data_IF_749382915088
#
_entry.id   IF_749382915088
#
_cell.length_a   1.000
_cell.length_b   1.000
_cell.length_c   1.000
_cell.angle_alpha   90.00
_cell.angle_beta   90.00
_cell.angle_gamma   90.00
#
_symmetry.space_group_name_H-M   'P 1'
#
loop_
_entity.id
_entity.type
_entity.pdbx_description
1 polymer ?
#
# COMPACT_ATOMS: atom_id res chain seq x y z
N UNK A 1 22.92 16.33 -57.76
CA UNK A 1 22.91 15.30 -58.00
C UNK A 1 23.99 14.29 -57.88
N UNK A 2 23.61 12.96 -57.35
CA UNK A 2 24.44 12.18 -57.05
C UNK A 2 23.47 10.63 -57.17
N UNK A 3 23.38 10.22 -58.10
CA UNK A 3 22.90 8.62 -58.64
C UNK A 3 23.37 7.30 -57.79
N UNK A 4 22.50 7.00 -57.37
CA UNK A 4 23.28 5.56 -56.96
C UNK A 4 23.05 4.46 -58.01
N UNK A 5 24.31 3.76 -58.46
CA UNK A 5 24.20 2.64 -59.37
C UNK A 5 23.57 1.49 -59.11
N UNK A 6 22.78 0.91 -59.64
CA UNK A 6 22.37 -1.09 -59.62
C UNK A 6 23.76 -1.24 -60.28
N UNK A 7 24.16 -2.09 -59.48
CA UNK A 7 24.90 -3.02 -60.48
C UNK A 7 24.59 -4.45 -59.97
N UNK A 8 23.97 -5.31 -61.44
CA UNK A 8 24.30 -6.71 -61.02
C UNK A 8 25.42 -7.24 -60.89
N UNK A 9 25.72 -8.47 -60.56
CA UNK A 9 26.93 -9.60 -60.30
C UNK A 9 26.88 -9.99 -58.82
N UNK A 10 26.86 -11.35 -59.99
CA UNK A 10 27.00 -12.82 -58.87
C UNK A 10 28.52 -12.80 -58.55
N UNK A 11 28.58 -13.03 -56.73
CA UNK A 11 29.17 -13.30 -56.21
C UNK A 11 29.15 -12.98 -54.55
N UNK A 12 29.48 -14.23 -53.66
CA UNK A 12 29.44 -14.79 -52.26
C UNK A 12 30.71 -13.60 -51.57
N UNK A 13 30.17 -12.39 -51.29
CA UNK A 13 31.16 -11.93 -49.94
C UNK A 13 30.08 -11.57 -48.75
N UNK A 14 30.25 -11.59 -47.84
CA UNK A 14 30.41 -11.41 -46.34
C UNK A 14 29.76 -9.66 -46.19
N UNK A 15 28.65 -9.36 -46.29
CA UNK A 15 28.66 -7.96 -46.30
C UNK A 15 27.67 -7.23 -44.93
N UNK A 16 28.93 -7.22 -44.01
CA UNK A 16 28.87 -6.19 -42.74
C UNK A 16 28.27 -5.25 -43.43
N UNK A 17 26.86 -4.72 -42.72
CA UNK A 17 25.77 -3.94 -42.61
C UNK A 17 26.07 -2.92 -42.05
N UNK A 18 26.46 -1.84 -43.12
CA UNK A 18 27.19 -0.29 -42.56
C UNK A 18 25.73 0.07 -43.81
N UNK A 19 24.53 0.88 -43.52
CA UNK A 19 23.46 1.02 -44.03
C UNK A 19 22.72 1.93 -42.88
N UNK A 20 23.34 2.28 -42.41
CA UNK A 20 23.08 3.88 -41.12
C UNK A 20 22.88 5.25 -41.19
N UNK A 21 22.87 5.46 -42.80
CA UNK A 21 23.11 6.59 -42.88
C UNK A 21 22.30 7.63 -44.62
N UNK A 22 21.17 6.92 -44.72
CA UNK A 22 20.17 7.49 -45.41
C UNK A 22 18.72 8.21 -45.06
N UNK A 23 18.78 9.32 -45.19
CA UNK A 23 18.25 10.64 -44.79
C UNK A 23 16.18 10.02 -45.03
N UNK A 24 15.92 10.02 -46.06
CA UNK A 24 14.65 9.87 -46.33
C UNK A 24 14.09 7.98 -45.77
N UNK A 25 15.02 7.38 -45.30
CA UNK A 25 14.30 6.25 -44.72
C UNK A 25 14.05 6.54 -43.19
N UNK A 26 14.14 7.71 -42.51
CA UNK A 26 14.15 8.08 -41.07
C UNK A 26 12.90 8.68 -40.68
N UNK A 27 12.06 9.02 -42.53
CA UNK A 27 10.95 10.16 -42.14
C UNK A 27 10.00 8.52 -42.46
N UNK A 28 10.09 8.00 -42.88
CA UNK A 28 9.19 6.87 -43.03
C UNK A 28 8.60 5.76 -42.01
N UNK A 29 9.62 5.26 -40.67
CA UNK A 29 9.07 4.51 -39.92
C UNK A 29 9.78 4.83 -38.53
N UNK A 30 8.90 5.27 -37.59
CA UNK A 30 8.99 5.75 -36.26
C UNK A 30 9.93 4.88 -35.60
N UNK A 31 10.93 5.07 -35.39
CA UNK A 31 11.91 3.77 -34.72
C UNK A 31 11.11 2.77 -33.80
N UNK A 32 11.52 1.50 -33.76
CA UNK A 32 10.84 1.27 -32.51
C UNK A 32 11.20 1.55 -30.59
N UNK A 33 12.37 2.43 -31.02
CA UNK A 33 11.65 3.72 -30.10
C UNK A 33 10.88 4.51 -29.57
N UNK A 34 10.27 5.14 -30.85
CA UNK A 34 9.56 6.48 -30.74
C UNK A 34 8.33 5.75 -30.59
N UNK A 35 7.85 4.07 -31.02
CA UNK A 35 6.52 3.46 -31.07
C UNK A 35 6.33 2.72 -29.34
N UNK A 36 7.49 2.56 -28.84
CA UNK A 36 7.78 1.77 -27.60
C UNK A 36 7.25 2.87 -26.48
N UNK A 37 7.39 4.44 -26.75
CA UNK A 37 7.34 5.70 -26.09
C UNK A 37 5.43 6.32 -25.79
N UNK A 38 4.78 5.17 -25.93
CA UNK A 38 3.31 5.79 -26.07
C UNK A 38 2.70 5.40 -25.20
N UNK A 39 2.30 6.22 -24.52
CA UNK A 39 1.47 5.57 -23.09
C UNK A 39 0.07 5.40 -23.30
N UNK A 40 0.03 4.18 -22.62
CA UNK A 40 -1.00 2.99 -22.99
C UNK A 40 -2.18 3.35 -21.16
N UNK A 41 -3.58 3.00 -21.79
CA UNK A 41 -4.49 3.14 -20.37
C UNK A 41 -3.53 1.99 -19.01
N UNK A 42 -2.89 1.21 -19.14
CA UNK A 42 -1.94 0.14 -18.70
C UNK A 42 -0.99 0.99 -17.73
N UNK A 43 -0.41 2.08 -18.41
CA UNK A 43 0.91 2.77 -17.78
C UNK A 43 -0.05 3.55 -16.67
N UNK A 44 -1.13 3.91 -17.12
CA UNK A 44 -1.35 4.91 -15.79
C UNK A 44 -2.30 3.74 -14.62
N UNK A 45 -2.81 3.03 -14.95
CA UNK A 45 -3.07 1.78 -14.10
C UNK A 45 -2.25 1.89 -13.30
N UNK A 46 -1.55 0.77 -14.01
CA UNK A 46 0.12 0.52 -13.19
C UNK A 46 0.86 1.79 -12.29
N UNK A 47 0.77 2.78 -12.64
CA UNK A 47 1.08 4.25 -11.75
C UNK A 47 -0.06 4.07 -10.20
N UNK A 48 -1.17 3.81 -10.72
CA UNK A 48 -2.04 3.98 -9.20
C UNK A 48 -1.77 2.48 -8.64
N UNK A 49 -1.09 1.86 -8.78
CA UNK A 49 -0.28 0.63 -8.01
C UNK A 49 -1.50 -0.26 -7.05
N UNK A 50 -2.51 -0.78 -8.46
CA UNK A 50 -3.66 -1.62 -8.11
C UNK A 50 -3.96 -2.63 -7.02
N UNK A 51 -2.61 -3.40 -7.07
CA UNK A 51 -2.44 -4.40 -5.77
C UNK A 51 -2.67 -3.94 -4.45
N UNK A 52 -1.58 -2.84 -4.50
CA UNK A 52 -2.03 -1.31 -2.80
C UNK A 52 -3.27 -1.47 -2.62
N UNK A 53 -4.02 -0.50 -3.98
CA UNK A 53 -4.74 -0.02 -3.58
C UNK A 53 -5.77 -1.13 -2.68
N UNK A 54 -6.21 -2.33 -3.20
CA UNK A 54 -7.06 -3.60 -3.72
C UNK A 54 -6.99 -3.82 -1.95
N UNK A 55 -5.64 -3.81 -1.64
CA UNK A 55 -5.64 -4.16 0.03
C UNK A 55 -6.20 -3.59 0.88
N UNK A 56 -5.67 -2.15 0.81
CA UNK A 56 -6.51 -1.01 1.34
C UNK A 56 -7.76 -0.81 1.26
N UNK A 57 -8.50 -1.16 0.16
CA UNK A 57 -9.50 -1.16 -0.35
C UNK A 57 -10.29 -2.43 0.95
N UNK A 58 -9.81 -3.18 1.03
CA UNK A 58 -10.33 -4.47 1.76
C UNK A 58 -10.00 -4.13 3.38
N UNK A 59 -9.41 -3.52 3.42
CA UNK A 59 -9.41 -3.09 5.26
C UNK A 59 -10.31 -1.59 5.52
N UNK A 60 -10.06 -0.69 4.02
CA UNK A 60 -11.45 0.23 4.28
C UNK A 60 -13.21 -0.47 4.55
N UNK A 61 -13.16 -1.97 4.04
CA UNK A 61 -14.25 -2.58 3.47
C UNK A 61 -14.68 -3.15 5.28
N UNK A 62 -13.50 -3.90 5.65
CA UNK A 62 -13.63 -4.05 6.87
C UNK A 62 -13.93 -2.91 7.91
N UNK A 63 -13.58 -2.11 8.01
CA UNK A 63 -13.70 -0.74 8.50
C UNK A 63 -15.15 -0.31 8.71
N UNK A 64 -15.72 -0.24 7.78
CA UNK A 64 -17.16 -0.12 7.32
C UNK A 64 -17.99 -1.19 7.73
N UNK A 65 -17.57 -2.75 7.70
CA UNK A 65 -18.61 -3.68 8.53
C UNK A 65 -18.50 -3.19 9.51
N UNK A 66 -17.00 -3.03 10.66
CA UNK A 66 -17.41 -3.63 11.89
C UNK A 66 -17.67 -2.05 12.50
N UNK A 67 -18.37 -1.29 11.74
CA UNK A 67 -18.71 -0.25 12.27
C UNK A 67 -20.32 0.37 12.27
N UNK A 68 -20.83 -0.73 12.11
CA UNK A 68 -21.79 -1.12 12.57
C UNK A 68 -22.47 -2.92 12.48
N UNK A 69 -23.78 -2.99 13.43
CA UNK A 69 -24.30 -4.57 13.82
C UNK A 69 -24.77 -4.93 12.65
N UNK A 70 -25.68 -3.75 11.60
CA UNK A 70 -26.32 -4.08 10.57
C UNK A 70 -25.45 -4.06 9.16
N UNK A 71 -26.25 -4.17 8.00
CA UNK A 71 -25.24 -4.37 6.52
C UNK A 71 -25.21 -2.77 6.59
N UNK A 72 -24.16 -2.91 5.89
CA UNK A 72 -23.83 -1.44 5.20
C UNK A 72 -24.43 -1.83 3.83
N UNK A 73 -25.29 0.09 3.47
CA UNK A 73 -25.96 -0.17 2.17
C UNK A 73 -24.58 -0.05 1.08
N UNK A 74 -25.14 -1.10 -0.01
CA UNK A 74 -24.19 -1.67 -1.12
C UNK A 74 -23.71 -0.15 -2.05
N UNK A 75 -24.27 0.80 -2.21
CA UNK A 75 -24.29 2.01 -2.81
C UNK A 75 -23.09 3.03 -1.99
N UNK A 76 -23.52 3.07 -0.79
CA UNK A 76 -22.25 3.24 -0.10
C UNK A 76 -20.88 2.69 0.41
N UNK A 77 -20.83 1.73 0.28
CA UNK A 77 -19.35 0.87 0.44
C UNK A 77 -18.83 1.02 -1.49
N UNK A 78 -19.85 1.41 -2.32
CA UNK A 78 -19.62 1.26 -3.44
C UNK A 78 -18.46 2.93 -3.67
N UNK A 79 -19.50 3.72 -3.19
CA UNK A 79 -18.83 4.70 -3.73
C UNK A 79 -17.82 5.60 -2.63
N UNK A 80 -18.14 5.01 -1.47
CA UNK A 80 -16.69 5.31 -0.72
C UNK A 80 -15.56 4.04 -1.09
N UNK A 81 -15.38 3.09 -1.47
CA UNK A 81 -14.40 2.44 -1.99
C UNK A 81 -14.17 3.60 -3.24
N UNK A 82 -14.78 3.44 -4.20
CA UNK A 82 -14.30 4.47 -5.46
C UNK A 82 -13.59 5.26 -5.14
N UNK A 83 -14.14 6.54 -4.26
CA UNK A 83 -13.19 7.81 -3.83
C UNK A 83 -12.25 7.19 -3.48
N UNK A 84 -12.06 6.55 -2.16
CA UNK A 84 -10.76 6.05 -1.82
C UNK A 84 -9.79 5.72 -2.51
N UNK A 85 -10.24 4.56 -3.74
CA UNK A 85 -9.41 4.16 -4.47
C UNK A 85 -8.96 5.46 -5.60
N UNK A 86 -9.38 6.22 -6.21
CA UNK A 86 -8.89 7.68 -6.58
C UNK A 86 -7.94 8.09 -5.80
N UNK A 87 -8.59 8.66 -4.56
CA UNK A 87 -7.46 9.31 -4.06
C UNK A 87 -6.06 8.76 -3.65
N UNK A 88 -5.99 7.23 -3.35
CA UNK A 88 -4.96 6.68 -2.92
C UNK A 88 -4.17 6.51 -4.67
N UNK A 89 -4.54 5.96 -5.25
CA UNK A 89 -4.16 6.16 -6.66
C UNK A 89 -3.73 7.34 -7.07
N UNK A 90 -4.08 8.46 -6.70
CA UNK A 90 -3.46 9.87 -7.67
C UNK A 90 -2.79 9.83 -6.40
N UNK A 91 -2.38 9.87 -5.10
CA UNK A 91 -1.22 9.75 -4.27
C UNK A 91 -0.36 8.60 -4.31
N UNK A 92 -0.23 7.79 -4.99
CA UNK A 92 0.86 6.15 -5.44
C UNK A 92 1.41 7.52 -7.15
N UNK A 93 0.56 7.46 -8.10
CA UNK A 93 0.90 8.18 -9.37
C UNK A 93 2.24 9.45 -8.50
N UNK A 94 1.18 10.76 -7.62
CA UNK A 94 2.74 11.50 -6.94
C UNK A 94 3.81 10.87 -6.19
N UNK A 95 3.94 9.55 -5.78
CA UNK A 95 5.32 9.16 -5.57
C UNK A 95 5.83 8.40 -6.89
N UNK A 96 5.32 7.83 -7.69
CA UNK A 96 5.74 7.70 -9.43
C UNK A 96 7.02 8.73 -9.65
N UNK A 97 6.17 10.16 -9.85
CA UNK A 97 6.61 11.18 -10.36
C UNK A 97 8.32 11.76 -9.03
N UNK A 98 8.04 11.69 -8.22
CA UNK A 98 8.63 11.79 -7.30
C UNK A 98 10.39 10.95 -6.95
N UNK A 99 9.81 9.42 -7.29
CA UNK A 99 10.28 8.88 -7.03
C UNK A 99 11.35 8.19 -7.97
N UNK A 100 10.51 9.02 -9.74
CA UNK A 100 11.44 8.34 -11.05
C UNK A 100 12.73 7.99 -10.89
N UNK A 101 13.42 9.02 -10.48
CA UNK A 101 15.28 8.76 -10.23
C UNK A 101 15.65 7.82 -9.56
N UNK A 102 15.48 7.21 -8.21
CA UNK A 102 15.48 6.45 -7.47
C UNK A 102 14.98 5.07 -8.20
N UNK A 103 13.60 4.69 -8.71
CA UNK A 103 13.30 3.74 -9.67
C UNK A 103 13.97 3.48 -10.69
N UNK A 104 14.37 4.23 -11.48
CA UNK A 104 15.23 4.01 -12.61
C UNK A 104 16.49 3.54 -12.16
N UNK A 105 16.74 3.63 -11.08
CA UNK A 105 18.34 2.71 -10.32
C UNK A 105 18.17 1.25 -9.68
N UNK A 106 17.00 1.10 -9.22
CA UNK A 106 16.66 -0.38 -8.45
C UNK A 106 15.80 -1.22 -9.74
N UNK A 107 16.48 -2.30 -9.62
CA UNK A 107 15.96 -3.78 -10.66
C UNK A 107 14.22 -3.74 -10.42
N UNK A 108 13.64 -3.78 -9.50
CA UNK A 108 12.53 -3.86 -9.36
C UNK A 108 10.99 -3.23 -9.71
N UNK A 109 12.24 -1.77 -10.02
CA UNK A 109 10.97 -0.64 -10.41
C UNK A 109 11.56 0.35 -11.37
N UNK A 110 12.71 0.37 -12.34
CA UNK A 110 13.25 0.42 -13.46
C UNK A 110 12.56 0.44 -14.46
N UNK A 111 11.57 -0.40 -14.70
CA UNK A 111 10.50 -0.82 -15.12
C UNK A 111 9.14 0.39 -15.79
N UNK A 112 8.95 1.45 -14.61
CA UNK A 112 7.72 1.70 -14.17
C UNK A 112 7.95 2.83 -14.68
N UNK A 113 6.36 3.28 -15.65
CA UNK A 113 6.24 4.12 -16.68
C UNK A 113 6.69 5.39 -16.10
N UNK A 114 6.90 6.01 -15.50
CA UNK A 114 7.71 7.53 -15.35
C UNK A 114 9.26 7.59 -15.53
N UNK A 115 9.59 6.25 -14.52
CA UNK A 115 11.31 6.00 -14.96
C UNK A 115 11.83 5.71 -16.26
N UNK A 116 10.81 4.89 -16.94
CA UNK A 116 11.31 4.59 -18.93
C UNK A 116 11.07 5.75 -19.47
N UNK A 117 10.18 6.48 -19.18
CA UNK A 117 9.57 7.91 -20.10
C UNK A 117 8.44 7.69 -20.93
N UNK A 118 7.65 6.33 -20.71
CA UNK A 118 6.46 6.17 -21.18
C UNK A 118 5.70 7.24 -20.58
N UNK A 119 5.50 7.60 -19.44
CA UNK A 119 4.47 8.47 -19.23
C UNK A 119 5.82 9.78 -18.91
N UNK A 120 5.17 10.93 -19.45
CA UNK A 120 5.89 12.31 -19.20
C UNK A 120 5.16 12.90 -17.68
N UNK A 121 6.43 13.02 -16.72
CA UNK A 121 5.85 13.99 -15.40
C UNK A 121 4.40 15.22 -15.67
N UNK A 122 4.35 15.41 -16.75
CA UNK A 122 3.09 16.72 -17.06
C UNK A 122 1.85 15.60 -16.72
N UNK A 123 1.91 14.49 -17.98
CA UNK A 123 0.92 13.87 -17.71
C UNK A 123 0.50 13.22 -16.73
N UNK A 124 0.94 12.41 -16.05
CA UNK A 124 1.29 11.85 -14.70
C UNK A 124 0.53 13.01 -13.21
N UNK A 125 1.19 14.12 -13.73
CA UNK A 125 0.68 15.19 -12.28
C UNK A 125 -0.81 15.35 -12.84
N UNK A 126 -1.00 15.62 -14.24
CA UNK A 126 -2.30 15.65 -14.74
C UNK A 126 -3.50 14.50 -14.38
N UNK A 127 -3.12 13.18 -14.51
CA UNK A 127 -3.93 12.13 -13.79
C UNK A 127 -3.73 11.75 -12.79
N UNK A 128 -2.92 12.34 -12.17
CA UNK A 128 -3.58 12.19 -10.37
C UNK A 128 -4.46 13.48 -9.93
N UNK A 129 -3.90 14.70 -10.58
CA UNK A 129 -4.84 15.85 -10.52
C UNK A 129 -6.47 15.44 -10.60
N UNK A 130 -6.98 15.04 -11.71
CA UNK A 130 -7.97 14.68 -12.30
C UNK A 130 -8.61 13.75 -11.05
N UNK A 131 -7.36 12.30 -11.38
CA UNK A 131 -8.12 11.16 -10.39
C UNK A 131 -8.29 11.58 -8.69
N UNK A 132 -7.65 12.47 -8.24
CA UNK A 132 -7.58 12.65 -6.93
C UNK A 132 -9.12 13.71 -6.62
N UNK A 133 -9.10 14.98 -7.27
CA UNK A 133 -9.82 15.95 -7.37
C UNK A 133 -11.48 15.07 -7.57
N UNK A 134 -11.79 14.10 -8.68
CA UNK A 134 -12.52 13.26 -8.34
C UNK A 134 -13.44 12.58 -7.40
N UNK A 135 -12.02 11.57 -7.15
CA UNK A 135 -11.74 10.88 -5.95
C UNK A 135 -12.54 11.83 -4.75
N UNK A 136 -12.27 12.81 -4.27
CA UNK A 136 -12.42 13.83 -3.28
C UNK A 136 -13.95 13.94 -3.58
N UNK A 137 -14.41 14.37 -4.78
CA UNK A 137 -15.92 14.70 -5.28
C UNK A 137 -16.57 13.93 -4.54
N UNK A 138 -16.57 12.38 -5.10
CA UNK A 138 -17.28 11.23 -4.86
C UNK A 138 -17.31 11.44 -3.00
N UNK A 139 -16.01 11.27 -2.16
CA UNK A 139 -16.49 11.51 -1.01
C UNK A 139 -16.93 12.58 -0.27
N UNK A 140 -16.94 13.15 -0.81
CA UNK A 140 -17.47 14.93 0.06
C UNK A 140 -19.34 15.04 -0.29
N UNK A 141 -19.74 14.44 -1.62
CA UNK A 141 -20.79 14.38 -1.86
C UNK A 141 -22.18 13.30 -2.15
N UNK A 142 -20.82 12.41 -2.18
CA UNK A 142 -21.95 10.84 -1.85
C UNK A 142 -21.72 9.97 -0.60
N UNK A 143 -20.54 10.45 0.03
CA UNK A 143 -20.29 9.49 1.32
C UNK A 143 -20.14 10.88 2.78
N UNK A 144 -18.95 11.46 3.09
CA UNK A 144 -19.13 12.34 3.97
C UNK A 144 -17.97 13.20 3.82
N UNK A 145 -18.05 14.58 4.38
CA UNK A 145 -16.92 15.48 4.52
C UNK A 145 -16.05 14.72 5.41
N UNK A 146 -16.17 14.30 6.06
CA UNK A 146 -15.10 13.38 7.53
C UNK A 146 -14.22 12.76 6.63
N UNK A 147 -14.59 11.74 5.98
CA UNK A 147 -13.82 10.26 5.08
C UNK A 147 -13.66 11.65 4.52
N UNK A 148 -13.81 12.35 3.42
CA UNK A 148 -13.14 12.93 2.55
C UNK A 148 -11.76 14.01 3.29
N UNK A 149 -12.45 14.58 4.68
CA UNK A 149 -11.17 15.41 5.36
C UNK A 149 -10.12 14.32 5.27
N UNK A 150 -10.49 13.15 5.89
CA UNK A 150 -9.63 12.36 6.38
C UNK A 150 -8.14 11.88 5.46
N UNK A 151 -9.01 11.34 4.24
CA UNK A 151 -8.57 10.89 2.71
C UNK A 151 -7.39 11.77 1.79
N UNK A 152 -8.15 13.48 2.46
CA UNK A 152 -7.03 14.33 1.75
C UNK A 152 -5.64 14.73 2.98
N UNK A 153 -6.11 14.41 4.36
CA UNK A 153 -5.10 14.97 5.08
C UNK A 153 -4.32 13.31 5.05
N UNK A 154 -4.63 12.18 4.23
CA UNK A 154 -3.46 10.96 4.19
C UNK A 154 -3.22 11.48 2.71
N UNK A 155 -3.46 11.98 2.13
CA UNK A 155 -3.09 12.70 0.66
C UNK A 155 -1.89 13.43 0.77
N UNK A 156 -2.13 14.63 1.33
CA UNK A 156 -0.97 15.18 1.89
C UNK A 156 0.09 14.43 2.64
N UNK A 157 -0.47 14.10 3.87
CA UNK A 157 0.99 13.08 4.38
C UNK A 157 1.28 12.28 3.45
N UNK A 158 0.89 11.35 3.36
CA UNK A 158 1.99 10.17 2.15
C UNK A 158 2.03 10.80 0.60
N UNK A 159 1.12 11.37 0.25
CA UNK A 159 1.57 11.98 -1.41
C UNK A 159 2.71 12.81 -1.60
N UNK A 160 2.75 14.06 -0.23
CA UNK A 160 3.63 15.17 -0.11
C UNK A 160 4.59 15.06 1.34
N UNK A 161 4.50 15.03 2.36
CA UNK A 161 5.03 14.82 3.29
C UNK A 161 6.25 13.22 3.41
N UNK A 162 5.52 12.73 3.57
CA UNK A 162 6.08 11.56 3.28
C UNK A 162 7.07 11.56 2.03
N UNK A 163 6.53 11.27 0.73
CA UNK A 163 7.01 11.04 -0.41
C UNK A 163 8.82 12.47 -0.54
N UNK A 164 7.95 13.39 -0.18
CA UNK A 164 8.82 14.21 -0.79
C UNK A 164 10.06 14.46 0.31
N UNK A 165 9.97 14.22 1.88
CA UNK A 165 10.94 14.55 2.28
C UNK A 165 11.42 13.60 3.60
N UNK A 166 10.09 13.22 4.20
CA UNK A 166 10.43 11.86 5.23
C UNK A 166 11.20 10.76 4.42
N UNK A 167 10.94 9.92 3.51
CA UNK A 167 11.63 8.49 2.86
C UNK A 167 12.74 9.33 2.70
N UNK A 168 13.43 10.36 2.60
CA UNK A 168 14.86 10.46 2.81
C UNK A 168 15.58 11.34 3.52
N UNK A 169 14.93 11.81 4.73
CA UNK A 169 15.33 12.82 5.93
C UNK A 169 15.57 11.88 6.16
N UNK A 170 14.87 10.77 7.21
CA UNK A 170 15.14 9.91 8.59
C UNK A 170 14.87 8.34 8.60
N UNK A 171 15.47 7.71 8.74
CA UNK A 171 15.51 6.44 9.11
C UNK A 171 13.78 5.89 9.84
N UNK A 172 13.64 6.78 10.34
CA UNK A 172 11.83 6.18 10.74
C UNK A 172 10.55 6.70 9.81
N UNK A 173 11.30 6.80 8.71
CA UNK A 173 10.47 7.03 7.25
C UNK A 173 9.35 6.11 7.50
N UNK A 174 9.65 4.83 7.36
CA UNK A 174 8.44 3.73 7.79
C UNK A 174 7.41 3.65 8.80
N UNK A 175 8.18 4.27 10.23
CA UNK A 175 6.98 4.61 11.18
C UNK A 175 6.01 5.48 10.80
N UNK A 176 6.36 6.61 10.32
CA UNK A 176 5.69 7.93 10.61
C UNK A 176 5.09 7.72 8.85
N UNK A 177 5.38 7.42 7.96
CA UNK A 177 4.66 6.79 6.56
C UNK A 177 3.71 5.87 7.07
N UNK A 178 3.63 5.18 7.74
CA UNK A 178 2.98 3.80 8.21
C UNK A 178 1.81 3.96 8.74
N UNK A 179 1.71 5.56 9.09
CA UNK A 179 0.69 6.29 9.72
C UNK A 179 -0.62 6.40 8.82
N UNK A 180 0.27 6.75 7.95
CA UNK A 180 -0.91 7.55 6.26
C UNK A 180 -1.82 6.03 5.72
N UNK A 181 -0.47 4.73 6.07
CA UNK A 181 -1.02 3.37 5.06
C UNK A 181 -1.97 2.85 5.81
N UNK A 182 -2.04 3.33 7.35
CA UNK A 182 -2.41 2.36 8.23
C UNK A 182 -4.26 2.91 8.08
N UNK A 183 -4.58 3.90 7.34
CA UNK A 183 -5.51 4.81 7.52
C UNK A 183 -7.11 4.22 7.04
N UNK A 184 -6.79 3.84 6.13
CA UNK A 184 -7.72 3.02 5.31
C UNK A 184 -9.09 2.59 5.94
N UNK A 185 -8.86 1.86 7.01
CA UNK A 185 -10.27 1.27 7.67
C UNK A 185 -10.65 2.45 8.34
N UNK A 186 -9.94 3.40 8.89
CA UNK A 186 -10.45 4.79 9.51
C UNK A 186 -11.40 5.15 8.58
N UNK A 187 -10.70 5.36 7.15
CA UNK A 187 -11.62 5.94 6.12
C UNK A 187 -13.30 5.12 5.88
N UNK A 188 -13.09 3.68 5.94
CA UNK A 188 -13.89 3.09 6.18
C UNK A 188 -15.59 3.08 6.82
N UNK A 189 -14.95 3.53 8.76
CA UNK A 189 -15.49 3.75 9.64
C UNK A 189 -16.19 4.76 9.60
N UNK A 190 -15.30 5.50 9.28
CA UNK A 190 -16.12 7.11 8.90
C UNK A 190 -17.31 7.10 8.00
N UNK A 191 -17.03 6.30 7.06
CA UNK A 191 -18.09 6.70 5.73
C UNK A 191 -19.39 6.33 6.11
N UNK A 192 -19.63 5.36 7.04
CA UNK A 192 -20.32 4.54 7.81
C UNK A 192 -21.03 5.68 9.11
N UNK A 193 -20.42 5.97 9.77
CA UNK A 193 -20.56 6.54 11.09
C UNK A 193 -20.22 8.10 10.88
N UNK A 194 -19.75 8.59 10.30
CA UNK A 194 -19.80 10.08 10.11
C UNK A 194 -18.48 10.33 11.56
N UNK A 195 -18.19 9.48 12.07
CA UNK A 195 -17.52 10.32 13.50
C UNK A 195 -16.12 9.49 13.56
N UNK A 196 -15.62 9.99 14.71
CA UNK A 196 -14.06 9.02 14.17
C UNK A 196 -13.98 8.15 15.93
N UNK A 197 -14.52 7.08 16.05
CA UNK A 197 -14.66 6.22 17.32
C UNK A 197 -13.51 5.27 17.81
N UNK A 198 -13.02 4.96 19.07
CA UNK A 198 -12.46 3.80 19.42
C UNK A 198 -11.97 2.96 18.71
N UNK A 199 -12.82 2.39 17.85
CA UNK A 199 -13.05 1.21 17.26
C UNK A 199 -12.07 1.24 15.97
N UNK A 200 -12.58 2.50 15.36
CA UNK A 200 -11.83 2.61 14.14
C UNK A 200 -10.44 3.07 14.38
N UNK A 201 -9.97 3.71 15.58
CA UNK A 201 -8.41 3.96 16.05
C UNK A 201 -8.12 2.35 16.03
N UNK A 202 -8.77 1.63 17.07
CA UNK A 202 -7.62 0.82 17.20
C UNK A 202 -7.83 0.29 15.87
N UNK A 203 -8.31 -0.11 15.00
CA UNK A 203 -7.82 -0.58 13.94
C UNK A 203 -6.67 0.19 12.50
N UNK A 204 -6.69 1.25 13.32
CA UNK A 204 -5.49 1.88 12.58
C UNK A 204 -4.11 1.78 13.76
N UNK A 205 -4.36 1.31 15.08
CA UNK A 205 -3.15 0.95 15.48
C UNK A 205 -2.54 -0.17 15.75
N UNK A 206 -3.60 -0.86 14.85
CA UNK A 206 -3.11 -2.37 14.26
C UNK A 206 -2.30 -2.53 13.56
N UNK A 207 -2.67 -1.84 12.41
CA UNK A 207 -2.24 -1.57 11.23
C UNK A 207 -0.30 -0.76 10.69
N UNK A 208 -0.67 0.39 12.22
CA UNK A 208 0.34 1.34 12.11
C UNK A 208 1.32 0.30 13.21
N UNK A 209 0.92 -0.80 14.25
CA UNK A 209 1.78 -1.27 15.02
C UNK A 209 2.25 -2.54 13.75
N UNK A 210 1.82 -3.38 12.96
CA UNK A 210 2.18 -3.78 12.00
C UNK A 210 2.86 -3.30 10.86
N UNK A 211 2.84 -2.12 10.66
CA UNK A 211 3.74 -1.61 9.74
C UNK A 211 5.39 -1.93 9.53
N UNK A 212 6.33 -1.50 11.38
CA UNK A 212 7.36 -1.49 11.16
C UNK A 212 7.90 -3.21 10.92
N UNK A 213 7.42 -4.11 11.88
CA UNK A 213 7.81 -5.49 11.65
C UNK A 213 7.79 -5.87 10.18
N UNK A 214 6.56 -5.65 9.44
CA UNK A 214 6.44 -5.85 8.00
C UNK A 214 7.36 -5.57 7.16
N UNK A 215 7.68 -4.60 7.25
CA UNK A 215 8.77 -2.95 6.11
C UNK A 215 10.01 -3.31 6.51
N UNK A 216 10.61 -3.84 7.79
CA UNK A 216 11.99 -3.92 8.38
C UNK A 216 12.33 -5.26 7.96
N UNK A 217 11.60 -6.58 8.08
CA UNK A 217 11.97 -7.78 7.71
C UNK A 217 12.32 -7.47 6.83
N UNK A 218 11.39 -7.14 5.31
CA UNK A 218 12.14 -6.99 3.84
C UNK A 218 12.77 -5.85 3.70
N UNK A 219 13.23 -4.84 4.52
CA UNK A 219 14.35 -4.19 4.55
C UNK A 219 15.88 -5.08 4.60
N UNK A 220 15.62 -5.93 5.64
CA UNK A 220 16.69 -6.72 5.93
C UNK A 220 17.01 -7.51 4.54
N UNK A 221 16.15 -8.11 4.02
CA UNK A 221 16.77 -9.01 3.14
C UNK A 221 16.88 -8.07 1.63
N UNK A 222 16.69 -7.05 1.83
CA UNK A 222 16.75 -5.81 0.58
C UNK A 222 17.94 -5.09 0.74
N UNK A 223 19.11 -5.02 1.86
CA UNK A 223 19.51 -3.89 2.75
C UNK A 223 20.27 -3.29 1.76
N UNK A 224 21.15 -4.22 0.56
CA UNK A 224 22.12 -3.26 -0.23
C UNK A 224 21.60 -2.81 -1.41
N UNK A 225 20.47 -2.63 -2.49
CA UNK A 225 19.70 -2.47 -2.95
C UNK A 225 19.06 -1.39 -2.41
N UNK A 226 19.00 -1.19 -0.97
CA UNK A 226 18.56 0.47 -0.08
C UNK A 226 20.19 1.15 -0.40
N UNK A 227 20.77 0.63 0.40
CA UNK A 227 22.36 1.05 0.21
C UNK A 227 22.47 1.63 -0.83
N UNK A 228 23.01 0.93 -2.02
CA UNK A 228 23.00 1.51 -3.58
C UNK A 228 22.33 2.83 -3.88
N UNK A 229 21.11 2.70 -3.30
CA UNK A 229 20.22 4.28 -4.21
C UNK A 229 20.03 5.17 -2.88
N UNK A 230 20.77 5.13 -1.85
CA UNK A 230 21.06 6.04 -0.64
C UNK A 230 19.75 6.36 0.02
N UNK A 231 18.68 5.06 0.49
CA UNK A 231 17.40 5.46 0.75
C UNK A 231 18.05 4.85 2.24
N UNK A 232 17.64 5.86 3.97
CA UNK A 232 18.36 5.67 4.67
C UNK A 232 16.66 4.54 5.56
N UNK A 233 17.00 3.04 5.03
CA UNK A 233 16.72 2.62 5.91
C UNK A 233 16.84 2.11 7.22
N UNK A 234 16.74 1.62 8.39
CA UNK A 234 17.01 1.20 9.33
C UNK A 234 18.34 -0.01 9.50
N UNK A 235 17.95 -0.69 8.63
CA UNK A 235 18.85 -1.88 8.59
C UNK A 235 20.24 -1.05 7.73
N UNK A 236 20.41 0.21 7.17
CA UNK A 236 20.98 0.31 5.99
C UNK A 236 22.19 1.43 7.14
N UNK A 237 21.17 2.40 8.21
CA UNK A 237 21.80 3.50 9.04
C UNK A 237 22.14 3.20 10.47
N UNK A 238 21.32 2.08 11.28
CA UNK A 238 21.17 1.54 12.37
C UNK A 238 21.75 0.26 12.63
N UNK A 239 22.12 -0.51 11.27
CA UNK A 239 22.69 -2.48 10.94
C UNK A 239 21.28 -2.78 11.39
N UNK A 240 21.92 -4.05 10.98
CA UNK A 240 20.85 -5.23 11.08
C UNK A 240 20.46 -5.73 12.83
N UNK A 241 21.65 -6.01 13.26
CA UNK A 241 21.20 -5.91 14.75
C UNK A 241 19.94 -5.44 15.60
N UNK A 242 20.16 -3.66 15.20
CA UNK A 242 19.23 -2.83 16.07
C UNK A 242 18.15 -2.92 15.04
N UNK A 243 17.93 -3.46 13.83
CA UNK A 243 16.29 -3.35 13.00
C UNK A 243 15.82 -4.81 13.63
N UNK A 244 16.32 -5.46 13.79
CA UNK A 244 15.84 -7.00 14.50
C UNK A 244 15.25 -6.40 15.85
N UNK A 245 15.79 -5.74 16.54
CA UNK A 245 15.57 -5.57 17.86
C UNK A 245 14.37 -4.78 17.91
N UNK A 246 14.23 -3.50 17.42
CA UNK A 246 13.28 -3.38 16.81
C UNK A 246 11.58 -4.04 15.91
N UNK A 247 11.90 -5.06 15.12
CA UNK A 247 10.67 -5.77 14.86
C UNK A 247 10.54 -6.62 15.90
N UNK A 248 11.09 -7.06 16.99
CA UNK A 248 10.28 -7.52 18.08
C UNK A 248 9.70 -6.66 18.90
N UNK A 249 10.54 -5.68 19.30
CA UNK A 249 9.33 -4.84 19.77
C UNK A 249 8.17 -4.45 19.34
N UNK A 250 8.32 -4.07 18.28
CA UNK A 250 7.09 -3.48 17.55
C UNK A 250 6.13 -4.64 17.36
N UNK A 251 6.35 -5.91 17.14
CA UNK A 251 5.57 -7.08 17.11
C UNK A 251 5.17 -7.77 18.58
N UNK A 252 6.03 -7.25 19.54
CA UNK A 252 5.25 -7.13 21.26
C UNK A 252 4.27 -5.91 21.07
N UNK A 253 4.49 -5.12 20.68
CA UNK A 253 3.29 -3.48 20.70
C UNK A 253 2.06 -3.98 19.59
N UNK A 254 2.73 -4.81 18.46
CA UNK A 254 1.08 -5.03 17.63
C UNK A 254 0.40 -6.27 18.47
N UNK A 255 1.38 -7.40 18.97
CA UNK A 255 0.11 -8.11 19.77
C UNK A 255 -0.44 -7.69 21.32
N UNK A 256 0.02 -6.74 21.50
CA UNK A 256 -0.87 -5.69 22.66
C UNK A 256 -2.00 -5.21 22.42
N UNK A 257 -1.78 -4.74 20.96
CA UNK A 257 -3.03 -3.82 20.36
C UNK A 257 -3.80 -4.89 20.15
N UNK A 258 -3.33 -5.76 19.18
CA UNK A 258 -4.33 -7.00 19.10
C UNK A 258 -4.96 -7.48 19.72
N UNK A 259 -4.92 -7.46 21.11
CA UNK A 259 -5.76 -7.48 22.47
C UNK A 259 -6.72 -6.77 22.51
N UNK A 260 -7.01 -5.08 22.73
CA UNK A 260 -7.39 -4.14 22.72
C UNK A 260 -9.08 -4.57 22.07
N UNK A 261 -9.42 -4.95 20.86
CA UNK A 261 -10.68 -4.57 20.21
C UNK A 261 -11.62 -5.80 21.19
N UNK A 262 -10.85 -6.81 22.05
CA UNK A 262 -11.91 -7.50 23.05
C UNK A 262 -12.15 -6.59 24.15
N UNK A 263 -10.67 -5.92 24.83
CA UNK A 263 -10.96 -5.32 25.96
C UNK A 263 -12.06 -3.73 25.95
N UNK A 264 -11.73 -3.41 24.86
CA UNK A 264 -13.01 -2.20 24.75
C UNK A 264 -14.53 -3.14 24.39
N UNK A 265 -14.80 -4.65 24.14
CA UNK A 265 -16.24 -5.23 23.89
C UNK A 265 -16.35 -5.27 22.28
N UNK A 266 -15.51 -4.89 21.62
CA UNK A 266 -15.28 -4.32 20.08
C UNK A 266 -15.54 -5.70 19.39
N UNK A 267 -15.58 -6.80 20.06
CA UNK A 267 -14.71 -8.45 19.91
C UNK A 267 -15.26 -9.35 20.68
N UNK A 268 -15.62 -10.28 20.19
CA UNK A 268 -15.54 -11.25 21.21
C UNK A 268 -14.49 -12.46 21.60
N UNK A 269 -14.77 -13.47 22.29
CA UNK A 269 -13.45 -14.33 22.65
C UNK A 269 -13.07 -15.16 21.35
N UNK A 270 -13.91 -15.29 19.95
CA UNK A 270 -13.42 -15.90 19.17
C UNK A 270 -12.13 -15.20 18.54
N UNK A 271 -12.36 -14.25 18.52
CA UNK A 271 -11.42 -13.14 18.07
C UNK A 271 -10.01 -12.93 19.04
N UNK A 272 -10.46 -12.78 20.52
CA UNK A 272 -9.32 -13.42 21.24
C UNK A 272 -8.01 -14.15 20.94
N UNK A 273 -8.87 -15.44 21.22
CA UNK A 273 -7.85 -16.66 20.42
C UNK A 273 -7.59 -16.47 19.24
N UNK A 274 -7.80 -16.31 18.31
CA UNK A 274 -7.07 -15.88 16.84
C UNK A 274 -5.99 -15.27 17.19
N UNK A 275 -6.32 -13.91 17.79
CA UNK A 275 -5.49 -12.40 17.68
C UNK A 275 -4.40 -13.38 18.66
N UNK A 276 -4.36 -14.13 19.86
CA UNK A 276 -3.53 -14.76 20.72
C UNK A 276 -2.48 -15.89 20.22
N UNK A 277 -2.75 -16.33 19.11
CA UNK A 277 -2.34 -17.60 18.22
C UNK A 277 -1.57 -17.05 17.24
N UNK A 278 -2.29 -16.84 16.46
CA UNK A 278 -1.51 -15.56 15.34
C UNK A 278 -0.67 -14.93 15.83
N UNK A 279 -0.88 -13.95 17.47
CA UNK A 279 0.01 -13.36 18.03
C UNK A 279 1.60 -13.77 18.09
N UNK A 280 1.11 -15.39 18.67
CA UNK A 280 2.45 -15.90 19.13
C UNK A 280 3.25 -16.65 18.02
N UNK A 281 2.46 -17.20 16.72
CA UNK A 281 3.31 -17.45 15.59
C UNK A 281 4.30 -15.90 14.91
N UNK A 282 3.66 -14.75 15.27
CA UNK A 282 4.61 -13.39 14.59
C UNK A 282 5.71 -13.10 15.84
N UNK A 283 5.31 -13.57 16.97
CA UNK A 283 6.30 -13.36 18.15
C UNK A 283 7.34 -14.61 17.75
N UNK A 284 6.99 -15.83 17.12
CA UNK A 284 8.12 -16.59 17.06
C UNK A 284 8.82 -16.62 16.27
N UNK A 285 8.46 -15.60 15.21
CA UNK A 285 9.32 -15.53 13.76
C UNK A 285 10.24 -14.14 13.93
N UNK A 286 9.74 -13.15 14.73
CA UNK A 286 10.48 -12.32 15.56
C UNK A 286 11.86 -12.46 16.03
N UNK A 287 11.55 -13.73 16.97
CA UNK A 287 12.39 -14.24 18.15
C UNK A 287 13.50 -14.95 17.00
N UNK A 288 12.71 -16.02 16.39
CA UNK A 288 13.83 -16.55 15.31
C UNK A 288 15.13 -15.48 14.23
N UNK A 289 14.17 -14.50 13.89
CA UNK A 289 14.69 -13.73 13.36
C UNK A 289 15.56 -12.78 13.96
N UNK A 290 15.30 -12.67 15.75
CA UNK A 290 16.34 -12.03 16.68
C UNK A 290 17.47 -12.70 16.69
N UNK A 291 17.58 -14.10 16.91
CA UNK A 291 18.70 -14.90 17.40
C UNK A 291 19.70 -14.94 16.10
N UNK A 292 19.42 -14.77 14.98
CA UNK A 292 20.35 -14.67 13.26
C UNK A 292 20.92 -16.03 13.44
N UNK A 293 19.94 -16.79 13.27
CA UNK A 293 20.64 -18.40 13.38
C UNK A 293 19.77 -18.79 12.01
N UNK A 294 18.86 -18.17 11.12
CA UNK A 294 18.73 -18.88 9.92
C UNK A 294 18.35 -17.30 8.63
N UNK A 295 19.33 -17.63 7.43
CA UNK A 295 19.82 -16.73 6.72
C UNK A 295 18.06 -16.46 5.81
N UNK A 296 16.62 -17.30 5.98
CA UNK A 296 15.69 -17.39 5.35
C UNK A 296 14.55 -16.39 6.14
N UNK A 297 15.03 -16.10 7.98
CA UNK A 297 13.98 -15.60 8.82
C UNK A 297 13.74 -14.03 8.79
N UNK A 298 14.01 -13.01 7.76
CA UNK A 298 13.74 -11.97 7.46
C UNK A 298 12.37 -11.92 6.33
N UNK A 299 12.71 -13.09 5.21
CA UNK A 299 11.57 -13.13 4.40
C UNK A 299 10.31 -14.10 5.17
N UNK A 300 10.20 -15.22 5.83
CA UNK A 300 9.37 -15.55 6.77
C UNK A 300 8.75 -14.88 7.47
N UNK A 301 9.57 -14.10 8.30
CA UNK A 301 8.79 -13.08 8.55
C UNK A 301 7.97 -12.38 8.26
N UNK A 302 8.40 -11.50 7.11
CA UNK A 302 7.60 -10.67 6.35
C UNK A 302 6.67 -11.68 5.68
N UNK A 303 6.63 -12.70 4.69
CA UNK A 303 5.62 -13.91 4.45
C UNK A 303 4.53 -14.04 5.67
N UNK A 304 5.10 -14.29 6.92
CA UNK A 304 4.09 -14.71 7.97
C UNK A 304 3.40 -13.76 8.53
N UNK A 305 3.96 -11.87 8.16
CA UNK A 305 2.91 -10.61 8.68
C UNK A 305 1.75 -10.31 7.76
N UNK A 306 2.13 -11.20 6.37
CA UNK A 306 0.82 -10.70 5.70
C UNK A 306 -0.41 -11.60 5.68
N UNK A 307 0.13 -13.13 6.25
CA UNK A 307 -0.79 -13.45 6.85
C UNK A 307 -1.70 -13.25 8.28
N UNK A 308 -0.91 -12.99 9.03
CA UNK A 308 -0.98 -12.62 10.20
C UNK A 308 -2.05 -11.06 9.97
N UNK A 309 -1.72 -10.45 9.45
CA UNK A 309 -2.84 -9.04 9.31
C UNK A 309 -4.32 -9.69 8.51
N UNK A 310 -3.75 -10.89 7.27
CA UNK A 310 -5.30 -11.26 6.75
C UNK A 310 -6.14 -11.93 7.63
N UNK A 311 -5.14 -12.96 8.19
CA UNK A 311 -6.56 -13.77 9.10
C UNK A 311 -6.83 -13.06 10.81
N UNK A 312 -5.92 -12.04 10.89
CA UNK A 312 -6.64 -11.28 12.22
C UNK A 312 -8.10 -10.58 11.74
N UNK A 313 -7.79 -9.61 10.49
CA UNK A 313 -9.24 -9.31 10.08
C UNK A 313 -10.30 -10.50 9.37
N UNK A 314 -9.90 -11.40 8.86
CA UNK A 314 -10.80 -12.54 8.88
C UNK A 314 -11.79 -12.92 10.00
N UNK A 315 -10.53 -13.14 11.10
CA UNK A 315 -10.92 -13.96 12.58
C UNK A 315 -12.04 -12.76 12.85
N UNK A 316 -11.79 -11.53 12.74
CA UNK A 316 -12.98 -10.54 13.35
C UNK A 316 -13.71 -10.09 13.23
N UNK A 317 -13.77 -10.14 11.30
CA UNK A 317 -15.43 -10.55 10.88
C UNK A 317 -16.40 -11.48 10.79
N UNK A 318 -15.36 -12.52 11.55
CA UNK A 318 -16.15 -13.64 11.52
C UNK A 318 -16.78 -13.54 12.80
N UNK A 319 -16.10 -13.21 14.24
CA UNK A 319 -16.21 -13.13 15.19
C UNK A 319 -17.50 -12.02 15.06
N UNK A 320 -17.45 -10.68 14.80
CA UNK A 320 -18.15 -9.79 14.41
C UNK A 320 -19.47 -10.02 14.51
N UNK A 321 -19.69 -11.26 13.10
CA UNK A 321 -21.20 -11.55 12.98
C UNK A 321 -21.81 -12.72 14.10
N UNK A 322 -20.97 -13.43 15.05
CA UNK A 322 -21.45 -14.24 15.59
C UNK A 322 -21.70 -13.88 17.13
N UNK A 323 -20.51 -12.87 17.19
CA UNK A 323 -20.49 -12.32 18.88
C UNK A 323 -22.17 -11.13 18.51
N UNK A 324 -22.42 -10.38 17.94
CA UNK A 324 -23.38 -9.16 17.47
C UNK A 324 -24.61 -10.02 17.42
N UNK A 325 -24.53 -11.50 16.81
CA UNK A 325 -25.66 -12.38 16.80
C UNK A 325 -26.52 -13.00 18.05
N UNK A 326 -25.25 -13.37 18.98
CA UNK A 326 -25.29 -13.84 20.13
C UNK A 326 -25.92 -12.61 21.38
N UNK A 327 -25.65 -11.24 21.31
CA UNK A 327 -25.92 -10.11 21.98
C UNK A 327 -27.32 -9.68 21.64
N UNK A 328 -27.86 -10.09 20.33
CA UNK A 328 -29.19 -9.34 19.99
C UNK A 328 -30.26 -10.73 20.11
N UNK A 329 -30.27 -11.48 20.92
CA UNK A 329 -31.16 -12.96 21.28
C UNK A 329 -31.09 -12.78 22.85
N UNK A 330 -30.33 -11.77 23.64
CA UNK A 330 -30.48 -12.15 25.15
C UNK A 330 -31.72 -11.04 25.19
N UNK A 331 -32.51 -11.78 25.78
CA UNK A 331 -34.27 -10.50 26.23
C UNK A 331 -33.36 -9.62 27.12
N UNK A 332 -33.55 -8.62 27.05
CA UNK A 332 -34.20 -7.22 27.87
C UNK A 332 -34.78 -7.74 29.03
N UNK A 333 -34.02 -7.94 29.93
CA UNK A 333 -35.07 -8.36 31.33
C UNK A 333 -34.75 -6.89 32.15
N UNK A 334 -36.23 -6.08 32.03
CA UNK A 334 -36.63 -5.23 32.48
C UNK A 334 -36.73 -5.52 33.85
N UNK A 335 -36.03 -5.12 34.62
CA UNK A 335 -35.96 -5.46 36.47
C UNK A 335 -37.14 -4.11 36.89
N UNK A 336 -38.47 -4.95 37.37
CA UNK A 336 -39.56 -3.65 37.38
C UNK A 336 -39.02 -3.00 39.08
N UNK A 337 -39.08 -1.30 38.27
CA UNK A 337 -38.63 -0.52 39.20
C UNK A 337 -39.46 -0.94 40.00
N UNK A 338 -39.12 -1.25 41.87
CA UNK A 338 -39.99 -1.68 42.84
C UNK A 338 -40.36 0.14 43.14
N UNK A 339 -41.38 0.41 43.63
CA UNK A 339 -41.87 1.69 43.78
C UNK A 339 -41.91 1.27 45.42
#
# INVERSE_FOLDING_TARGET
>A
HRRCPLAAGTGYYKLRASTTNCPVLKLLRPTMSELALRATWRDYLEMCKPRVVVLMLLCAVVGMILATPGTVPLDLVLSASLGIALVAGSAAVVNHVADQHIDAKMARTESRPVATGRVTNSQAIMFAAVTGVFGMALLWFLVNPLTAWLNLASWVGYGLIYTLYLKRATSQNIVIGGLFGAAPPLFGWTAVTNSIDPGGLLLVLIIFAWTPPHFWALALERKDEYADVGVPMLPVTHGEAYTRLHILLYTILLVVASVLPFVIVMSGPLYLAGALALGAGFLYWAIVLMRNNNDKAPMETFRYSIVYLGALFLVMLIDHYLFVGVSSTAPIQMTPLSA
#
